data_IF_260201984623
#
_entry.id   IF_260201984623
#
_cell.length_a   1.000
_cell.length_b   1.000
_cell.length_c   1.000
_cell.angle_alpha   90.00
_cell.angle_beta   90.00
_cell.angle_gamma   90.00
#
_symmetry.space_group_name_H-M   'P 1'
#
loop_
_entity.id
_entity.type
_entity.pdbx_description
1 polymer ?
#
# COMPACT_ATOMS: atom_id res chain seq x y z
N UNK A 1 24.36 19.50 10.42
CA UNK A 1 22.87 19.83 10.46
C UNK A 1 22.79 20.39 8.81
N UNK A 2 22.46 21.81 9.02
CA UNK A 2 22.55 22.45 7.85
C UNK A 2 23.02 21.95 6.40
N UNK A 3 24.03 21.97 6.12
CA UNK A 3 24.85 21.00 5.22
C UNK A 3 24.02 19.67 4.87
N UNK A 4 23.86 18.54 5.63
CA UNK A 4 23.35 17.75 5.66
C UNK A 4 21.80 17.83 4.89
N UNK A 5 20.92 18.59 5.77
CA UNK A 5 19.84 18.86 5.11
C UNK A 5 19.58 19.19 3.17
N UNK A 6 20.70 20.36 2.68
CA UNK A 6 20.69 20.72 1.57
C UNK A 6 21.15 19.56 0.62
N UNK A 7 22.09 18.51 1.32
CA UNK A 7 22.36 17.46 0.75
C UNK A 7 21.55 16.41 0.32
N UNK A 8 20.72 16.11 1.36
CA UNK A 8 19.61 14.99 1.84
C UNK A 8 17.93 15.60 0.43
N UNK A 9 17.95 16.91 0.66
CA UNK A 9 17.09 17.29 -0.14
C UNK A 9 17.52 17.12 -1.62
N UNK A 10 18.69 17.87 -2.17
CA UNK A 10 19.01 17.73 -3.49
C UNK A 10 19.21 16.13 -4.10
N UNK A 11 19.97 15.45 -3.64
CA UNK A 11 19.93 13.85 -3.65
C UNK A 11 18.70 13.34 -3.71
N UNK A 12 17.53 13.71 -2.86
CA UNK A 12 16.12 13.31 -2.57
C UNK A 12 15.46 13.56 -4.17
N UNK A 13 15.61 14.95 -3.95
CA UNK A 13 14.94 15.98 -5.26
C UNK A 13 15.23 15.16 -6.70
N UNK A 14 17.00 14.67 -6.87
CA UNK A 14 17.10 13.97 -8.13
C UNK A 14 16.66 12.93 -8.44
N UNK A 15 16.72 12.20 -7.33
CA UNK A 15 15.70 10.73 -7.76
C UNK A 15 14.29 10.92 -7.86
N UNK A 16 14.11 11.90 -7.14
CA UNK A 16 12.48 11.71 -7.18
C UNK A 16 11.88 12.35 -8.84
N UNK A 17 13.00 13.62 -9.25
CA UNK A 17 12.46 13.90 -10.39
C UNK A 17 12.40 12.14 -11.82
N UNK A 18 12.68 11.94 -11.53
CA UNK A 18 12.77 10.27 -12.48
C UNK A 18 11.11 9.98 -11.66
N UNK A 19 10.63 9.72 -10.60
CA UNK A 19 9.80 9.17 -10.32
C UNK A 19 9.05 9.78 -10.56
N UNK A 20 8.49 11.53 -10.25
CA UNK A 20 7.12 12.20 -10.37
C UNK A 20 6.99 12.35 -11.96
N UNK A 21 7.80 11.69 -13.24
CA UNK A 21 7.21 12.01 -14.43
C UNK A 21 6.28 10.89 -14.38
N UNK A 22 6.58 9.78 -14.09
CA UNK A 22 5.52 8.69 -13.98
C UNK A 22 4.44 8.43 -12.81
N UNK A 23 4.40 9.10 -11.84
CA UNK A 23 3.45 9.78 -10.87
C UNK A 23 2.12 10.65 -11.56
N UNK A 24 2.57 11.25 -12.83
CA UNK A 24 1.68 12.01 -13.20
C UNK A 24 0.79 11.71 -14.51
N UNK A 25 1.73 10.44 -15.12
CA UNK A 25 1.20 9.62 -16.19
C UNK A 25 -0.36 8.71 -15.63
N UNK A 26 0.64 7.97 -14.44
CA UNK A 26 -0.12 7.19 -13.57
C UNK A 26 -1.33 7.51 -13.00
N UNK A 27 -1.09 8.98 -12.44
CA UNK A 27 -2.56 9.53 -11.57
C UNK A 27 -3.51 10.07 -12.71
N UNK A 28 -3.59 10.43 -13.98
CA UNK A 28 -4.28 10.80 -14.96
C UNK A 28 -5.32 10.01 -15.35
N UNK A 29 -6.22 11.01 -15.68
CA UNK A 29 -8.21 9.78 -15.27
C UNK A 29 -8.17 9.49 -16.51
N UNK A 30 -7.59 9.32 -17.64
CA UNK A 30 -7.51 8.26 -19.03
C UNK A 30 -6.11 7.34 -19.28
N UNK A 31 -6.01 6.10 -18.69
CA UNK A 31 -5.50 5.34 -18.53
C UNK A 31 -5.24 4.55 -19.37
N UNK A 32 -3.68 4.23 -20.67
CA UNK A 32 -3.60 3.33 -21.46
C UNK A 32 -2.48 2.29 -20.95
N UNK A 33 -3.25 1.60 -20.79
CA UNK A 33 -2.06 0.38 -19.34
C UNK A 33 -0.77 -0.26 -19.85
N UNK A 34 -0.76 -0.49 -21.53
CA UNK A 34 0.01 -0.50 -22.09
C UNK A 34 1.12 0.40 -22.35
N UNK A 35 0.95 1.25 -22.66
CA UNK A 35 1.46 2.87 -23.09
C UNK A 35 2.20 3.49 -21.13
N UNK A 36 1.79 3.27 -20.32
CA UNK A 36 2.50 3.78 -18.82
C UNK A 36 2.90 1.95 -18.52
N UNK A 37 2.44 0.83 -18.67
CA UNK A 37 3.82 0.18 -18.64
C UNK A 37 4.70 0.17 -19.34
N UNK A 38 4.88 0.61 -20.72
CA UNK A 38 5.97 1.00 -21.13
C UNK A 38 6.98 2.22 -20.49
N UNK A 39 5.87 3.31 -19.97
CA UNK A 39 6.69 4.38 -19.39
C UNK A 39 7.29 4.28 -18.41
N UNK A 40 7.02 3.25 -17.56
CA UNK A 40 7.31 2.67 -16.11
C UNK A 40 8.52 2.02 -16.42
N UNK A 41 8.46 1.13 -17.46
CA UNK A 41 9.98 0.62 -17.80
C UNK A 41 11.02 0.97 -17.93
N UNK A 42 10.42 2.82 -18.97
CA UNK A 42 12.00 3.05 -19.60
C UNK A 42 12.49 4.09 -17.97
N UNK A 43 11.60 4.29 -17.01
CA UNK A 43 11.83 5.03 -16.21
C UNK A 43 12.96 4.18 -15.23
N UNK A 44 12.45 2.75 -15.03
CA UNK A 44 13.39 1.37 -14.25
C UNK A 44 14.63 1.39 -15.03
N UNK A 45 14.35 1.41 -16.22
CA UNK A 45 16.12 1.79 -16.72
C UNK A 45 16.31 2.73 -16.83
N UNK A 46 15.98 3.93 -16.42
CA UNK A 46 16.73 5.54 -16.37
C UNK A 46 17.43 5.28 -15.27
N UNK A 47 16.64 4.69 -14.22
CA UNK A 47 17.08 4.76 -12.21
C UNK A 47 18.62 3.31 -12.25
N UNK A 48 18.04 2.66 -13.28
CA UNK A 48 19.43 1.16 -13.36
C UNK A 48 20.26 1.69 -14.14
N UNK A 49 20.71 2.85 -14.88
CA UNK A 49 21.42 3.99 -16.01
C UNK A 49 22.16 4.69 -14.57
N UNK A 50 21.31 5.27 -14.14
CA UNK A 50 21.71 6.37 -13.07
C UNK A 50 22.59 5.38 -12.45
N UNK A 51 22.02 4.16 -11.82
CA UNK A 51 22.66 3.42 -10.69
C UNK A 51 24.27 3.19 -11.00
N UNK A 52 24.46 2.65 -12.39
CA UNK A 52 25.15 1.75 -12.97
C UNK A 52 26.48 3.63 -13.22
N UNK A 53 25.86 4.35 -13.91
CA UNK A 53 26.78 5.57 -13.31
C UNK A 53 27.02 6.54 -12.15
N UNK A 54 26.57 6.01 -11.33
CA UNK A 54 26.54 6.64 -9.78
C UNK A 54 27.50 7.91 -9.91
N UNK A 55 28.99 7.60 -10.17
CA UNK A 55 29.70 8.38 -10.19
C UNK A 55 29.49 9.98 -11.29
N UNK A 56 28.97 9.96 -11.79
CA UNK A 56 28.47 11.41 -12.92
C UNK A 56 27.50 11.00 -12.60
N UNK A 57 26.28 10.87 -11.96
CA UNK A 57 25.15 11.29 -11.61
C UNK A 57 25.17 12.01 -10.05
N UNK A 58 26.29 11.73 -9.21
CA UNK A 58 26.43 12.07 -7.98
C UNK A 58 27.04 13.35 -8.01
N UNK A 59 28.55 13.82 -9.19
CA UNK A 59 29.15 14.65 -9.35
C UNK A 59 28.17 16.14 -9.37
N UNK A 60 26.99 15.73 -10.60
CA UNK A 60 26.03 16.60 -11.07
C UNK A 60 25.12 17.00 -10.02
N UNK A 61 24.93 16.31 -8.82
CA UNK A 61 23.99 16.53 -7.88
C UNK A 61 24.59 17.33 -7.17
N UNK A 62 26.03 17.09 -6.78
CA UNK A 62 27.13 17.17 -5.60
C UNK A 62 27.03 18.60 -5.89
N UNK A 63 27.49 19.17 -7.53
CA UNK A 63 27.56 20.74 -7.76
C UNK A 63 26.69 21.70 -7.77
N UNK A 64 25.79 21.29 -7.41
CA UNK A 64 24.24 21.95 -7.20
C UNK A 64 23.87 21.76 -5.32
N UNK A 65 24.47 21.00 -4.89
CA UNK A 65 24.64 21.14 -3.58
C UNK A 65 25.50 21.85 -2.68
N UNK A 66 26.79 21.96 -3.68
CA UNK A 66 28.02 23.22 -3.64
C UNK A 66 27.59 24.36 -3.78
N UNK A 67 26.95 25.02 -4.32
CA UNK A 67 26.62 26.14 -5.22
C UNK A 67 25.08 26.97 -4.32
N UNK A 68 24.40 25.47 -3.78
CA UNK A 68 23.32 25.85 -3.29
C UNK A 68 24.24 26.27 -1.56
N UNK A 69 24.65 25.79 -1.41
CA UNK A 69 25.19 25.97 0.25
C UNK A 69 26.40 27.12 0.47
N UNK A 70 26.94 27.49 -0.58
CA UNK A 70 27.56 28.64 -1.03
C UNK A 70 26.55 30.16 -0.83
N UNK A 71 25.03 29.72 -1.63
CA UNK A 71 24.48 30.82 -1.55
C UNK A 71 23.93 31.22 -0.16
N UNK A 72 23.87 30.35 0.35
CA UNK A 72 23.42 30.40 1.69
C UNK A 72 24.29 30.81 3.01
N UNK A 73 25.43 30.87 2.64
CA UNK A 73 26.78 30.82 3.11
C UNK A 73 27.50 29.64 4.22
N UNK A 74 26.80 28.36 3.77
CA UNK A 74 27.53 26.81 4.82
C UNK A 74 28.07 26.04 4.72
N UNK A 75 29.35 25.70 5.16
CA UNK A 75 30.36 25.24 5.00
C UNK A 75 29.90 23.95 4.47
N UNK A 76 30.86 23.17 3.88
CA UNK A 76 30.83 21.67 3.02
C UNK A 76 30.98 20.30 4.51
N UNK A 77 30.55 20.21 4.85
CA UNK A 77 30.86 18.53 5.86
C UNK A 77 29.51 17.90 5.90
N UNK A 78 30.55 16.79 6.29
CA UNK A 78 29.91 15.33 6.95
C UNK A 78 29.82 15.12 7.67
N UNK A 79 28.34 14.63 8.36
CA UNK A 79 28.28 13.77 9.41
C UNK A 79 28.84 13.14 10.53
N UNK A 80 28.70 13.42 12.14
CA UNK A 80 30.05 12.53 12.66
C UNK A 80 29.70 11.00 13.05
N UNK A 81 31.02 10.15 12.00
CA UNK A 81 30.77 8.94 11.82
C UNK A 81 31.33 8.67 13.61
N UNK A 82 30.13 7.31 13.69
CA UNK A 82 30.30 6.85 15.23
C UNK A 82 30.65 5.19 14.58
N UNK A 83 31.77 4.73 15.80
CA UNK A 83 32.56 3.56 15.25
C UNK A 83 31.47 2.38 15.67
N UNK A 84 30.29 2.65 16.13
CA UNK A 84 29.40 0.93 16.58
C UNK A 84 28.23 1.65 15.56
N UNK A 85 27.58 1.40 14.67
CA UNK A 85 26.02 1.11 13.90
C UNK A 85 25.90 -0.36 13.63
N UNK A 86 25.21 -0.80 14.50
CA UNK A 86 24.80 -2.38 13.87
C UNK A 86 23.85 -2.56 13.05
N UNK A 87 23.00 -1.29 12.59
CA UNK A 87 21.90 -1.62 10.98
C UNK A 87 22.03 -0.96 9.81
N UNK A 88 23.22 0.14 10.20
CA UNK A 88 23.69 0.70 8.68
C UNK A 88 25.11 0.24 8.35
N UNK A 89 25.16 0.42 7.17
CA UNK A 89 26.83 0.09 6.55
C UNK A 89 27.12 1.31 5.85
N UNK A 90 28.12 1.65 7.00
CA UNK A 90 28.58 2.69 6.38
C UNK A 90 30.24 3.06 6.19
N UNK A 91 30.20 3.01 5.04
CA UNK A 91 31.38 2.90 4.42
C UNK A 91 32.36 4.04 4.44
N UNK A 92 33.80 3.99 5.11
CA UNK A 92 34.06 4.78 5.35
C UNK A 92 34.52 5.89 4.42
N UNK A 93 34.48 7.38 4.68
CA UNK A 93 34.91 8.34 3.54
C UNK A 93 35.60 9.09 3.79
N UNK A 94 36.42 9.89 2.90
CA UNK A 94 37.51 10.49 3.11
C UNK A 94 37.04 11.79 3.16
N UNK A 95 36.35 12.09 2.06
CA UNK A 95 35.70 13.66 1.72
C UNK A 95 34.43 13.09 2.00
N UNK A 96 33.63 14.96 2.39
CA UNK A 96 31.88 14.85 2.15
C UNK A 96 31.51 14.34 0.99
N UNK A 97 31.90 14.67 -0.36
CA UNK A 97 31.37 14.30 -1.45
C UNK A 97 31.21 12.57 -1.70
N UNK A 98 32.10 11.95 -1.25
CA UNK A 98 32.91 10.51 -1.02
C UNK A 98 31.56 10.03 0.03
N UNK A 99 31.28 10.41 0.93
CA UNK A 99 30.28 9.96 2.08
C UNK A 99 29.05 10.11 1.47
N UNK A 100 28.75 11.50 1.29
CA UNK A 100 26.89 11.68 0.37
C UNK A 100 26.86 10.42 -0.71
N UNK A 101 27.86 10.22 -1.66
CA UNK A 101 28.01 9.52 -2.71
C UNK A 101 27.44 8.09 -2.43
N UNK A 102 28.43 7.52 -1.53
CA UNK A 102 28.50 5.93 -1.00
C UNK A 102 27.06 5.73 -0.11
N UNK A 103 26.78 6.72 1.43
CA UNK A 103 26.15 6.39 1.67
C UNK A 103 24.60 7.27 1.95
N UNK A 104 24.40 7.56 0.93
CA UNK A 104 23.14 8.37 0.49
C UNK A 104 22.67 8.19 -0.52
N UNK A 105 23.31 8.95 -1.64
CA UNK A 105 23.20 8.44 -3.53
C UNK A 105 22.99 7.15 -3.72
N UNK A 106 23.85 5.93 -3.44
CA UNK A 106 24.18 5.04 -3.80
C UNK A 106 22.77 3.92 -2.99
N UNK A 107 23.02 4.17 -1.91
CA UNK A 107 22.07 3.43 -0.90
C UNK A 107 20.66 4.10 -1.46
N UNK A 108 20.43 5.39 -1.36
CA UNK A 108 18.73 5.26 -1.79
C UNK A 108 18.21 4.49 -3.18
N UNK A 109 19.32 4.69 -4.20
CA UNK A 109 19.41 4.03 -5.82
C UNK A 109 19.13 2.73 -5.40
N UNK A 110 19.66 1.56 -4.61
CA UNK A 110 19.95 0.37 -4.41
C UNK A 110 18.82 -0.02 -3.41
N UNK A 111 18.10 0.96 -3.12
CA UNK A 111 16.66 0.69 -2.50
C UNK A 111 15.33 1.27 -3.07
N UNK A 112 15.54 2.28 -3.98
CA UNK A 112 14.37 2.55 -5.04
C UNK A 112 14.07 2.01 -6.60
N UNK A 113 15.49 1.78 -7.05
CA UNK A 113 15.68 0.88 -8.14
C UNK A 113 15.19 -0.55 -7.79
N UNK A 114 15.49 -1.43 -6.70
CA UNK A 114 14.62 -2.80 -7.14
C UNK A 114 12.76 -2.64 -6.33
N UNK A 115 12.44 -1.74 -5.62
CA UNK A 115 11.28 -1.60 -4.78
C UNK A 115 10.25 -0.89 -6.37
N UNK A 116 10.73 -0.17 -7.25
CA UNK A 116 10.05 0.01 -8.53
C UNK A 116 10.01 -1.37 -9.42
N UNK A 117 10.60 -2.00 -9.45
CA UNK A 117 11.15 -3.17 -10.42
C UNK A 117 10.02 -4.30 -9.90
N UNK A 118 10.17 -4.51 -8.14
CA UNK A 118 8.70 -5.39 -7.65
C UNK A 118 7.63 -4.74 -7.87
N UNK A 119 7.42 -3.75 -7.50
CA UNK A 119 5.53 -3.24 -7.66
C UNK A 119 5.65 -3.04 -9.39
N UNK A 120 6.45 -2.58 -9.89
CA UNK A 120 5.70 -2.29 -11.26
C UNK A 120 6.75 -3.09 -12.61
N UNK A 121 7.29 -3.90 -12.61
CA UNK A 121 8.04 -5.00 -12.98
C UNK A 121 6.63 -6.04 -13.84
N UNK A 122 6.86 -6.20 -15.21
CA UNK A 122 6.16 -7.11 -15.70
C UNK A 122 5.37 -8.44 -15.63
N UNK A 123 6.28 -9.09 -14.46
CA UNK A 123 5.38 -10.09 -13.92
C UNK A 123 4.36 -9.32 -12.76
N UNK A 124 4.90 -8.61 -12.33
CA UNK A 124 4.37 -8.18 -11.10
C UNK A 124 2.90 -7.39 -11.43
N UNK A 125 3.19 -6.42 -12.60
CA UNK A 125 1.95 -5.78 -13.36
C UNK A 125 0.97 -6.63 -14.16
N UNK A 126 1.35 -7.86 -14.68
CA UNK A 126 0.43 -9.44 -15.42
C UNK A 126 -0.48 -9.56 -14.43
N UNK A 127 0.26 -10.08 -13.24
CA UNK A 127 -0.36 -10.47 -11.68
C UNK A 127 -1.44 -9.63 -11.63
N UNK A 128 -0.71 -8.24 -11.39
CA UNK A 128 -2.35 -7.45 -10.79
C UNK A 128 -3.43 -7.34 -11.45
N UNK A 129 -2.81 -7.19 -12.99
CA UNK A 129 -4.12 -6.83 -13.95
C UNK A 129 -4.84 -8.11 -13.94
N UNK A 130 -4.47 -9.66 -14.02
CA UNK A 130 -5.31 -10.68 -13.86
C UNK A 130 -5.60 -10.89 -12.99
N UNK A 131 -5.13 -10.68 -11.42
CA UNK A 131 -6.19 -10.32 -10.59
C UNK A 131 -7.08 -9.48 -10.33
N UNK A 132 -6.87 -8.37 -10.89
CA UNK A 132 -8.26 -7.47 -10.87
C UNK A 132 -9.35 -7.88 -12.11
N UNK A 133 -8.45 -8.65 -13.45
CA UNK A 133 -9.85 -9.31 -14.21
C UNK A 133 -10.22 -10.19 -13.32
N UNK A 134 -10.22 -11.00 -12.74
CA UNK A 134 -10.19 -12.07 -11.89
C UNK A 134 -11.68 -11.56 -10.78
N UNK A 135 -11.09 -10.32 -10.08
CA UNK A 135 -12.06 -9.52 -9.45
C UNK A 135 -13.19 -9.11 -9.62
N UNK A 136 -13.16 -8.29 -11.38
CA UNK A 136 -14.17 -7.65 -11.91
C UNK A 136 -14.96 -8.87 -12.54
N UNK A 137 -14.59 -10.00 -12.77
CA UNK A 137 -15.10 -11.03 -13.41
C UNK A 137 -16.16 -11.78 -12.09
N UNK A 138 -15.73 -11.43 -11.08
CA UNK A 138 -16.41 -12.45 -9.80
C UNK A 138 -17.10 -11.48 -9.10
N UNK A 139 -17.33 -9.87 -8.85
CA UNK A 139 -17.65 -9.01 -8.55
C UNK A 139 -18.55 -8.85 -9.60
N UNK A 140 -19.96 -9.10 -10.22
CA UNK A 140 -21.07 -9.35 -11.03
C UNK A 140 -20.75 -7.58 -11.80
N UNK A 141 -19.88 -8.24 -12.93
CA UNK A 141 -20.41 -6.92 -14.09
C UNK A 141 -21.57 -6.07 -13.90
N UNK A 142 -22.41 -6.78 -13.63
CA UNK A 142 -23.65 -6.34 -14.03
C UNK A 142 -24.27 -5.93 -12.73
N UNK A 143 -24.97 -4.77 -13.41
CA UNK A 143 -25.75 -3.82 -12.42
C UNK A 143 -26.65 -4.38 -11.76
N UNK A 144 -27.86 -5.29 -12.28
CA UNK A 144 -28.30 -6.53 -11.43
C UNK A 144 -28.02 -7.08 -10.63
N UNK A 145 -26.59 -7.65 -10.34
CA UNK A 145 -26.53 -8.59 -9.30
C UNK A 145 -26.47 -7.56 -8.34
N UNK A 146 -25.29 -6.56 -8.35
CA UNK A 146 -25.52 -5.25 -6.98
C UNK A 146 -26.06 -4.77 -7.22
N UNK A 147 -27.02 -4.28 -7.69
CA UNK A 147 -28.62 -3.80 -6.79
C UNK A 147 -29.36 -4.88 -6.69
N UNK A 148 -29.67 -6.30 -6.96
CA UNK A 148 -30.17 -6.90 -5.97
C UNK A 148 -29.48 -7.36 -4.61
N UNK A 149 -27.91 -7.09 -4.17
CA UNK A 149 -27.31 -7.32 -2.88
C UNK A 149 -27.37 -6.15 -2.37
N UNK A 150 -27.12 -4.92 -2.75
CA UNK A 150 -27.62 -3.72 -1.81
C UNK A 150 -29.30 -3.40 -1.67
N UNK A 151 -30.28 -3.91 -2.47
CA UNK A 151 -31.80 -4.17 -2.45
C UNK A 151 -31.99 -4.99 -1.34
N UNK A 152 -31.08 -5.86 -1.14
CA UNK A 152 -30.92 -7.08 0.21
C UNK A 152 -30.35 -6.42 1.17
N UNK A 153 -29.65 -5.50 1.29
CA UNK A 153 -28.67 -5.09 2.41
C UNK A 153 -29.97 -3.74 3.13
N UNK A 154 -30.40 -3.06 1.97
CA UNK A 154 -31.38 -1.87 1.97
C UNK A 154 -32.66 -2.26 3.02
N UNK A 155 -32.91 -3.60 2.52
CA UNK A 155 -34.49 -4.24 3.13
C UNK A 155 -33.89 -4.96 4.38
N UNK A 156 -32.58 -5.26 4.89
CA UNK A 156 -31.90 -5.40 6.24
C UNK A 156 -31.83 -4.44 7.09
N UNK A 157 -31.54 -3.20 6.27
CA UNK A 157 -30.97 -1.88 6.95
C UNK A 157 -32.38 -1.01 7.81
N UNK A 158 -33.88 -1.26 7.74
CA UNK A 158 -34.62 -0.74 8.41
C UNK A 158 -35.39 -1.94 9.41
N UNK A 159 -34.66 -2.97 9.46
CA UNK A 159 -34.27 -3.98 10.72
C UNK A 159 -33.62 -3.45 11.37
N UNK A 160 -32.47 -2.93 10.94
CA UNK A 160 -31.31 -2.46 11.98
C UNK A 160 -31.98 -1.39 12.93
N UNK A 161 -32.84 -0.28 12.55
CA UNK A 161 -33.15 0.73 13.65
C UNK A 161 -33.35 0.21 14.49
N UNK A 162 -34.14 -1.00 14.83
CA UNK A 162 -34.47 -1.14 16.46
C UNK A 162 -32.98 -1.81 17.03
N UNK A 163 -32.64 -1.03 18.39
CA UNK A 163 -31.20 -0.96 19.17
C UNK A 163 -31.39 -2.41 19.46
N UNK A 164 -30.35 -3.44 18.37
CA UNK A 164 -30.23 -4.94 18.70
C UNK A 164 -29.11 -5.27 17.76
N UNK A 165 -27.83 -4.71 18.26
CA UNK A 165 -26.55 -4.79 17.69
C UNK A 165 -25.74 -6.02 16.44
N UNK A 166 -25.45 -5.81 15.69
CA UNK A 166 -24.24 -6.67 14.80
C UNK A 166 -24.42 -8.31 14.72
N UNK A 167 -24.72 -8.87 15.84
CA UNK A 167 -24.84 -10.24 15.70
C UNK A 167 -26.31 -11.03 15.50
N UNK A 168 -27.29 -10.33 15.60
CA UNK A 168 -28.29 -10.48 15.05
C UNK A 168 -28.25 -10.81 13.49
N UNK A 169 -27.75 -9.64 13.09
CA UNK A 169 -27.53 -9.15 11.20
C UNK A 169 -26.73 -10.35 10.81
N UNK A 170 -25.64 -10.75 11.40
CA UNK A 170 -24.41 -11.19 10.59
C UNK A 170 -25.25 -13.18 10.73
N UNK A 171 -26.06 -13.31 12.28
CA UNK A 171 -27.04 -14.72 11.84
C UNK A 171 -28.20 -14.75 10.75
N UNK A 172 -28.70 -13.83 10.46
CA UNK A 172 -29.84 -13.71 9.54
C UNK A 172 -29.04 -13.47 7.89
N UNK A 173 -28.62 -12.52 7.93
CA UNK A 173 -27.42 -12.76 6.72
C UNK A 173 -27.17 -14.29 6.08
N UNK A 174 -26.59 -14.98 7.32
CA UNK A 174 -25.80 -15.78 7.05
C UNK A 174 -26.81 -16.74 6.97
N UNK A 175 -28.61 -16.95 7.53
CA UNK A 175 -29.20 -17.80 6.60
C UNK A 175 -29.82 -17.13 5.49
N UNK A 176 -29.86 -15.92 5.27
CA UNK A 176 -30.56 -15.69 4.19
C UNK A 176 -29.42 -16.07 2.85
N UNK A 177 -28.01 -15.74 3.19
CA UNK A 177 -26.91 -16.37 1.92
C UNK A 177 -26.78 -18.16 2.48
N UNK A 178 -27.42 -19.05 3.01
CA UNK A 178 -26.98 -20.41 2.56
C UNK A 178 -29.26 -21.00 3.16
N UNK A 179 -29.53 -20.55 2.43
CA UNK A 179 -31.01 -20.81 2.79
C UNK A 179 -31.48 -22.10 2.15
N UNK A 180 -30.24 -22.92 1.77
CA UNK A 180 -30.62 -24.12 0.68
C UNK A 180 -29.55 -24.93 1.52
N UNK A 181 -29.28 -24.85 2.88
CA UNK A 181 -29.04 -25.75 4.04
C UNK A 181 -30.21 -26.70 4.57
N UNK A 182 -29.99 -27.90 4.59
CA UNK A 182 -30.79 -28.32 5.29
C UNK A 182 -30.40 -28.64 7.19
N UNK A 183 -31.30 -28.02 8.05
CA UNK A 183 -31.14 -27.55 9.05
C UNK A 183 -31.98 -28.05 10.03
N UNK A 184 -31.34 -29.30 10.67
CA UNK A 184 -31.66 -30.11 11.90
C UNK A 184 -32.22 -29.30 13.20
N UNK A 185 -33.58 -29.62 13.20
CA UNK A 185 -34.31 -28.75 14.18
C UNK A 185 -34.08 -29.19 15.37
N UNK A 186 -33.91 -30.53 15.65
CA UNK A 186 -34.11 -31.05 17.00
C UNK A 186 -32.29 -30.52 17.87
N UNK A 187 -31.14 -30.68 16.71
CA UNK A 187 -29.81 -30.29 17.18
C UNK A 187 -30.13 -28.31 17.62
N UNK A 188 -30.64 -27.83 16.82
CA UNK A 188 -31.06 -26.42 16.92
C UNK A 188 -31.37 -25.88 18.57
N UNK A 189 -32.87 -26.84 18.72
CA UNK A 189 -33.73 -26.92 19.96
C UNK A 189 -32.31 -27.27 21.02
N UNK A 190 -32.00 -27.93 21.29
CA UNK A 190 -30.77 -28.72 22.13
C UNK A 190 -29.81 -27.76 22.21
N UNK A 191 -29.07 -26.92 21.01
CA UNK A 191 -27.79 -26.05 21.21
C UNK A 191 -28.74 -24.58 22.17
N UNK A 192 -29.61 -24.10 21.27
CA UNK A 192 -31.09 -23.28 22.00
C UNK A 192 -30.64 -23.36 23.91
N UNK A 193 -31.72 -24.43 24.03
CA UNK A 193 -31.70 -24.97 25.20
C UNK A 193 -30.03 -24.88 26.32
N UNK A 194 -29.07 -25.03 25.61
CA UNK A 194 -27.53 -25.25 26.90
C UNK A 194 -27.56 -23.73 26.52
N UNK A 195 -27.62 -23.18 25.55
CA UNK A 195 -27.01 -21.50 25.70
C UNK A 195 -28.03 -20.58 26.55
N UNK A 196 -29.26 -20.76 26.80
CA UNK A 196 -30.33 -19.84 27.05
C UNK A 196 -31.27 -20.40 28.11
N UNK A 197 -30.73 -20.88 29.30
CA UNK A 197 -31.45 -22.05 29.67
C UNK A 197 -32.81 -21.25 30.78
N UNK A 198 -32.98 -20.10 30.84
CA UNK A 198 -33.66 -19.08 31.31
C UNK A 198 -34.18 -18.71 30.35
N UNK A 199 -34.30 -18.72 29.09
CA UNK A 199 -35.43 -18.41 28.17
C UNK A 199 -36.36 -19.64 27.48
N UNK A 200 -36.27 -21.02 28.28
CA UNK A 200 -36.89 -22.13 28.45
C UNK A 200 -37.99 -22.91 29.29
N UNK A 201 -37.85 -21.31 30.46
CA UNK A 201 -39.03 -21.58 31.19
C UNK A 201 -39.90 -20.51 31.09
N UNK A 202 -40.90 -21.44 30.39
CA UNK A 202 -42.46 -21.62 30.41
C UNK A 202 -43.39 -20.94 31.60
N UNK A 203 -42.78 -19.84 32.34
CA UNK A 203 -43.51 -19.62 33.57
C UNK A 203 -45.27 -20.30 33.23
N UNK A 204 -45.62 -21.26 33.42
CA UNK A 204 -47.51 -21.65 33.26
C UNK A 204 -48.30 -20.78 34.18
N UNK A 205 -48.47 -19.85 32.87
CA UNK A 205 -49.47 -19.21 33.32
C UNK A 205 -50.85 -19.86 33.28
N UNK A 206 -51.57 -20.96 33.33
CA UNK A 206 -52.59 -21.63 33.66
C UNK A 206 -52.27 -22.30 35.54
N UNK A 207 -51.35 -21.97 36.00
CA UNK A 207 -51.51 -22.59 37.12
C UNK A 207 -51.61 -21.50 38.53
N UNK A 208 -52.75 -21.54 38.67
CA UNK A 208 -53.08 -20.60 40.24
C UNK A 208 -51.94 -19.18 40.42
#
# INVERSE_FOLDING_TARGET
MAFEFIAALHITQGILSYIELISVSLQGNNQDVIKETTEVQEVIRALQEQRDNSDTFHEKIYSCIVSTAESVNVEQGAPRLVAGQRHRANVPATTPAEYYKVNVTISILDEIFPAMNDRFGPEATFTNLFILMQLLCTVGLTTCEWERNITVLRKLEPYMRTTMAQERINGLALMHVHYGLDIDIQWVIDEFARRNPRRMNLINVLAD
#
